data_IF_170765292379
#
_entry.id   IF_170765292379
#
_cell.length_a   1.000
_cell.length_b   1.000
_cell.length_c   1.000
_cell.angle_alpha   90.00
_cell.angle_beta   90.00
_cell.angle_gamma   90.00
#
_symmetry.space_group_name_H-M   'P 1'
#
loop_
_entity.id
_entity.type
_entity.pdbx_description
1 polymer ?
#
# COMPACT_ATOMS: atom_id res chain seq x y z
N UNK A 1 32.33 -18.00 -55.67
CA UNK A 1 30.66 -18.72 -56.38
C UNK A 1 29.95 -17.35 -55.65
N UNK A 2 29.21 -16.57 -56.29
CA UNK A 2 28.23 -15.04 -55.43
C UNK A 2 26.77 -15.17 -55.99
N UNK A 3 25.97 -15.64 -54.81
CA UNK A 3 24.86 -16.17 -54.56
C UNK A 3 24.03 -14.39 -54.57
N UNK A 4 23.53 -14.08 -55.86
CA UNK A 4 22.90 -12.35 -55.98
C UNK A 4 21.35 -12.98 -55.33
N UNK A 5 20.91 -12.03 -54.19
CA UNK A 5 19.47 -12.09 -53.85
C UNK A 5 18.94 -11.31 -54.43
N UNK A 6 17.72 -11.56 -55.37
CA UNK A 6 17.02 -10.18 -56.14
C UNK A 6 15.94 -9.71 -54.73
N UNK A 7 15.97 -8.58 -54.32
CA UNK A 7 15.07 -7.87 -53.64
C UNK A 7 13.58 -7.73 -54.32
N UNK A 8 12.57 -8.12 -54.37
CA UNK A 8 11.59 -8.12 -55.04
C UNK A 8 10.71 -7.14 -54.01
N UNK A 9 10.46 -5.80 -54.75
CA UNK A 9 9.78 -4.82 -54.31
C UNK A 9 8.58 -5.07 -54.67
N UNK A 10 7.63 -5.54 -53.38
CA UNK A 10 6.16 -5.45 -53.92
C UNK A 10 5.64 -4.50 -53.16
N UNK A 11 4.79 -3.51 -54.14
CA UNK A 11 3.96 -2.30 -53.39
C UNK A 11 2.28 -2.91 -52.34
N UNK A 12 2.73 -2.77 -51.25
CA UNK A 12 2.17 -2.67 -50.15
C UNK A 12 0.91 -1.62 -50.01
N UNK A 13 -0.25 -1.90 -50.63
CA UNK A 13 -1.84 -0.43 -50.64
C UNK A 13 -1.51 -0.24 -48.95
N UNK A 14 -1.20 0.80 -48.50
CA UNK A 14 -1.28 1.32 -47.77
C UNK A 14 -2.64 2.27 -46.96
N UNK A 15 -3.73 1.46 -47.44
CA UNK A 15 -4.78 2.51 -47.31
C UNK A 15 -5.59 0.90 -46.33
N UNK A 16 -5.74 -0.37 -46.42
CA UNK A 16 -5.84 -1.19 -45.68
C UNK A 16 -5.26 -1.41 -43.98
N UNK A 17 -4.36 -1.00 -43.24
CA UNK A 17 -4.17 -0.62 -42.29
C UNK A 17 -4.74 0.30 -41.32
N UNK A 18 -5.40 1.16 -41.15
CA UNK A 18 -5.71 2.55 -40.88
C UNK A 18 -6.72 2.16 -39.68
N UNK A 19 -7.96 0.90 -39.75
CA UNK A 19 -8.52 0.63 -38.69
C UNK A 19 -8.15 -0.18 -37.38
N UNK A 20 -6.89 -1.11 -37.58
CA UNK A 20 -6.20 -1.77 -36.97
C UNK A 20 -5.70 -1.13 -35.46
N UNK A 21 -4.80 -0.23 -36.19
CA UNK A 21 -3.89 0.55 -35.25
C UNK A 21 -4.59 1.54 -34.06
N UNK A 22 -5.49 1.50 -34.41
CA UNK A 22 -6.00 2.63 -33.20
C UNK A 22 -7.11 1.90 -32.18
N UNK A 23 -7.32 0.78 -32.63
CA UNK A 23 -7.60 -0.35 -31.67
C UNK A 23 -6.59 -0.92 -30.89
N UNK A 24 -5.67 -1.12 -31.11
CA UNK A 24 -4.51 -1.78 -30.65
C UNK A 24 -3.62 -0.86 -29.98
N UNK A 25 -3.56 0.51 -30.22
CA UNK A 25 -3.00 1.91 -29.12
C UNK A 25 -3.90 1.98 -28.10
N UNK A 26 -5.23 1.95 -28.40
CA UNK A 26 -6.24 1.64 -27.08
C UNK A 26 -5.78 0.77 -26.63
N UNK A 27 -5.68 -0.39 -26.67
CA UNK A 27 -5.29 -1.50 -25.35
C UNK A 27 -4.10 -1.33 -24.95
N UNK A 28 -2.87 -0.55 -25.74
CA UNK A 28 -2.06 -0.24 -24.96
C UNK A 28 -1.97 0.98 -23.92
N UNK A 29 -2.38 1.80 -24.13
CA UNK A 29 -2.81 2.90 -23.01
C UNK A 29 -4.28 2.48 -22.14
N UNK A 30 -4.65 1.18 -21.87
CA UNK A 30 -4.78 1.16 -20.66
C UNK A 30 -3.93 1.09 -19.48
N UNK A 31 -4.29 1.82 -18.61
CA UNK A 31 -3.51 2.04 -17.23
C UNK A 31 -3.91 0.89 -17.12
N UNK A 32 -3.20 -0.89 -16.89
CA UNK A 32 -3.66 -1.60 -15.82
C UNK A 32 -3.89 -1.55 -14.35
N UNK A 33 -5.26 -1.87 -14.57
CA UNK A 33 -6.04 -1.40 -12.85
C UNK A 33 -5.17 -2.07 -11.89
N UNK A 34 -4.73 -0.84 -11.24
CA UNK A 34 -4.23 -1.58 -9.50
C UNK A 34 -4.12 -2.60 -8.98
N UNK A 35 -5.90 -2.57 -9.20
CA UNK A 35 -6.78 -2.58 -8.05
C UNK A 35 -8.10 -3.18 -8.83
N UNK A 36 -8.82 -4.89 -8.17
CA UNK A 36 -10.28 -5.20 -8.63
C UNK A 36 -10.80 -5.12 -7.48
N UNK A 37 -12.21 -5.12 -7.75
CA UNK A 37 -13.50 -5.04 -6.55
C UNK A 37 -13.30 -6.80 -6.07
N UNK A 38 -13.68 -6.83 -4.96
CA UNK A 38 -14.05 -7.86 -4.69
C UNK A 38 -15.29 -8.21 -4.79
N UNK A 39 -15.43 -9.64 -4.63
CA UNK A 39 -17.21 -10.33 -4.90
C UNK A 39 -18.01 -9.51 -3.67
N UNK A 40 -18.61 -9.69 -3.40
CA UNK A 40 -20.03 -8.71 -2.60
C UNK A 40 -20.02 -9.47 -1.32
N UNK A 41 -19.95 -10.88 -1.31
CA UNK A 41 -19.75 -11.72 0.10
C UNK A 41 -18.37 -11.85 0.81
N UNK A 42 -17.34 -11.51 -0.10
CA UNK A 42 -15.92 -11.40 0.62
C UNK A 42 -16.21 -9.89 1.31
N UNK A 43 -16.56 -8.89 0.30
CA UNK A 43 -16.87 -7.47 1.12
C UNK A 43 -17.73 -7.30 2.65
N UNK A 44 -18.74 -8.28 2.75
CA UNK A 44 -19.50 -8.27 3.59
C UNK A 44 -18.55 -8.61 5.10
N UNK A 45 -18.29 -9.98 4.55
CA UNK A 45 -17.55 -11.00 5.13
C UNK A 45 -16.03 -9.64 6.14
N UNK A 46 -15.28 -9.28 5.32
CA UNK A 46 -14.40 -7.97 5.76
C UNK A 46 -15.22 -6.81 6.46
N UNK A 47 -15.71 -6.96 6.12
CA UNK A 47 -16.59 -5.75 6.67
C UNK A 47 -17.19 -6.33 7.82
N UNK A 48 -17.65 -6.88 8.25
CA UNK A 48 -17.51 -7.90 9.64
C UNK A 48 -16.85 -7.64 10.58
N UNK A 49 -15.82 -8.53 9.71
CA UNK A 49 -14.81 -8.84 10.43
C UNK A 49 -14.21 -7.44 11.15
N UNK A 50 -14.29 -6.77 10.66
CA UNK A 50 -13.25 -5.02 10.62
C UNK A 50 -13.86 -4.26 11.85
N UNK A 51 -15.49 -4.35 11.63
CA UNK A 51 -16.38 -3.16 11.50
C UNK A 51 -15.61 -2.80 13.26
N UNK A 52 -15.92 -3.21 14.13
CA UNK A 52 -15.36 -3.36 15.47
C UNK A 52 -13.85 -2.20 15.22
N UNK A 53 -13.19 -3.08 14.73
CA UNK A 53 -11.69 -1.59 14.98
C UNK A 53 -12.10 -0.59 14.17
N UNK A 54 -13.14 -0.28 13.28
CA UNK A 54 -13.04 0.63 12.23
C UNK A 54 -14.09 1.66 13.09
N UNK A 55 -14.77 1.05 13.81
CA UNK A 55 -15.70 1.88 14.67
C UNK A 55 -15.17 2.64 15.75
N UNK A 56 -14.19 2.01 16.59
CA UNK A 56 -13.26 2.20 17.26
C UNK A 56 -12.03 3.16 17.13
N UNK A 57 -11.93 3.01 15.66
CA UNK A 57 -11.15 3.94 15.11
C UNK A 57 -11.34 5.47 15.21
N UNK A 58 -12.81 5.45 14.61
CA UNK A 58 -13.95 6.52 14.88
C UNK A 58 -13.78 7.40 16.02
N UNK A 59 -14.03 6.34 17.20
CA UNK A 59 -14.18 7.05 18.33
C UNK A 59 -12.91 7.18 18.84
N UNK A 60 -11.85 6.76 18.51
CA UNK A 60 -10.88 7.47 19.16
C UNK A 60 -10.22 8.98 18.26
N UNK A 61 -10.81 9.01 16.94
CA UNK A 61 -10.60 10.06 15.95
C UNK A 61 -11.08 11.35 16.96
N UNK A 62 -12.24 10.94 17.68
CA UNK A 62 -13.13 11.78 18.47
C UNK A 62 -13.32 12.13 20.17
N UNK A 63 -11.85 11.80 20.34
CA UNK A 63 -11.21 11.15 21.50
C UNK A 63 -11.86 10.88 22.63
N UNK A 64 -12.16 9.99 22.44
CA UNK A 64 -13.12 8.60 23.03
C UNK A 64 -11.95 7.94 23.34
N UNK A 65 -12.07 7.08 24.70
CA UNK A 65 -11.44 6.58 25.15
C UNK A 65 -11.66 4.46 24.44
N UNK A 66 -11.16 3.73 23.89
CA UNK A 66 -11.35 2.95 23.15
C UNK A 66 -10.60 1.80 23.44
N UNK A 67 -11.08 0.51 23.72
CA UNK A 67 -10.14 -0.44 24.20
C UNK A 67 -9.36 -0.99 22.62
N UNK A 68 -8.83 -0.18 21.84
CA UNK A 68 -8.33 -0.87 20.72
C UNK A 68 -7.42 -1.16 20.91
N UNK A 69 -6.39 -2.22 20.54
CA UNK A 69 -4.82 -2.55 20.87
C UNK A 69 -4.26 -1.75 19.52
N UNK A 70 -3.04 -1.00 19.77
CA UNK A 70 -2.02 -0.28 19.14
C UNK A 70 -0.74 -0.75 19.08
N UNK A 71 -0.27 -0.76 17.93
CA UNK A 71 1.63 -0.54 18.21
C UNK A 71 1.93 0.46 16.70
N UNK A 72 3.10 0.90 16.68
CA UNK A 72 3.47 0.99 15.75
C UNK A 72 4.95 0.64 15.37
N UNK A 73 5.60 0.66 13.72
CA UNK A 73 6.43 0.24 13.51
C UNK A 73 7.18 1.64 13.04
N UNK A 74 8.70 2.27 13.84
CA UNK A 74 9.17 3.41 13.17
C UNK A 74 10.53 3.08 12.78
N UNK A 75 11.22 3.79 11.98
CA UNK A 75 12.69 3.55 11.91
C UNK A 75 13.56 4.31 12.95
N UNK A 76 12.96 4.97 13.69
CA UNK A 76 13.39 5.55 15.54
C UNK A 76 12.66 4.01 16.36
N UNK A 77 13.98 3.99 17.41
CA UNK A 77 13.79 3.18 18.60
C UNK A 77 13.19 3.57 19.52
N UNK A 78 12.54 4.81 19.03
CA UNK A 78 11.46 5.45 20.56
C UNK A 78 10.54 6.25 19.33
N UNK A 79 9.64 6.77 20.34
CA UNK A 79 8.42 7.93 20.17
C UNK A 79 8.91 9.38 20.21
N UNK A 80 9.62 9.35 19.24
CA UNK A 80 10.27 11.30 19.08
C UNK A 80 9.65 12.10 20.17
N UNK A 81 10.29 12.88 20.74
CA UNK A 81 9.60 13.66 21.60
C UNK A 81 9.59 14.98 20.53
N UNK A 82 8.85 16.16 20.70
CA UNK A 82 8.59 17.41 19.96
C UNK A 82 9.77 18.03 19.78
N UNK A 83 10.88 18.27 20.48
CA UNK A 83 12.57 18.78 20.72
C UNK A 83 12.88 17.63 19.43
N UNK A 84 12.91 16.45 19.32
CA UNK A 84 14.16 15.31 18.44
C UNK A 84 12.92 15.43 17.39
N UNK A 85 11.83 15.58 17.05
CA UNK A 85 11.14 15.38 16.19
C UNK A 85 11.28 16.77 14.98
N UNK A 86 11.41 17.68 15.66
CA UNK A 86 11.61 19.24 15.30
C UNK A 86 13.14 19.18 14.73
N UNK A 87 14.32 18.35 15.78
CA UNK A 87 15.73 18.64 15.06
C UNK A 87 15.64 16.88 14.13
N UNK A 88 15.37 15.84 14.24
CA UNK A 88 15.83 14.77 13.13
C UNK A 88 14.56 15.01 12.00
N UNK A 89 13.21 15.69 12.10
CA UNK A 89 12.82 15.52 10.51
C UNK A 89 12.63 16.78 9.94
N UNK A 90 13.37 18.08 10.54
CA UNK A 90 13.45 18.98 10.19
C UNK A 90 14.86 19.09 8.72
N UNK A 91 15.48 18.48 9.14
CA UNK A 91 16.74 18.17 8.16
C UNK A 91 16.92 16.69 7.29
N UNK A 92 15.61 16.33 7.12
CA UNK A 92 15.68 15.14 6.25
C UNK A 92 16.22 15.39 5.17
N UNK A 93 17.38 14.75 4.43
CA UNK A 93 17.42 14.87 3.23
C UNK A 93 16.92 13.66 2.47
N UNK A 94 16.78 13.83 0.91
CA UNK A 94 16.25 12.96 0.41
C UNK A 94 16.76 11.43 0.08
N UNK A 95 18.27 11.13 0.39
CA UNK A 95 19.10 9.93 0.62
C UNK A 95 18.49 9.52 2.39
N UNK A 96 18.24 10.06 3.14
CA UNK A 96 17.66 9.86 4.21
C UNK A 96 16.54 9.18 4.17
N UNK A 97 15.22 9.88 3.61
CA UNK A 97 13.96 9.48 3.21
C UNK A 97 14.00 8.51 2.40
N UNK A 98 14.83 8.23 1.64
CA UNK A 98 14.66 7.13 0.40
C UNK A 98 15.15 6.10 1.40
N UNK A 99 16.60 5.56 2.10
CA UNK A 99 16.68 5.02 3.07
C UNK A 99 15.41 4.66 4.03
N UNK A 100 15.19 5.68 4.87
CA UNK A 100 13.65 5.43 5.82
C UNK A 100 13.00 4.30 5.36
N UNK A 101 12.75 4.78 3.88
CA UNK A 101 11.05 4.84 2.97
C UNK A 101 11.50 3.26 2.92
N UNK A 102 12.82 2.64 2.50
CA UNK A 102 13.05 1.13 1.92
C UNK A 102 13.24 0.50 3.01
N UNK A 103 13.45 0.94 4.12
CA UNK A 103 13.42 0.22 5.52
C UNK A 103 11.91 -0.51 5.68
N UNK A 104 11.02 0.44 6.02
CA UNK A 104 9.42 0.57 6.09
C UNK A 104 9.08 0.06 4.61
N UNK A 105 9.15 0.00 3.90
CA UNK A 105 8.81 -0.70 2.08
C UNK A 105 9.09 -2.43 2.60
N UNK A 106 10.57 -2.57 2.85
CA UNK A 106 10.62 -3.84 2.95
C UNK A 106 9.70 -4.78 4.14
N UNK A 107 9.78 -3.78 5.18
CA UNK A 107 8.69 -4.45 6.37
C UNK A 107 7.39 -4.77 5.95
N UNK A 108 7.25 -3.75 4.99
CA UNK A 108 5.10 -3.58 4.13
C UNK A 108 5.17 -5.34 3.34
N UNK A 109 6.52 -5.03 2.76
CA UNK A 109 6.78 -6.00 1.43
C UNK A 109 6.85 -7.85 2.40
N UNK A 110 7.36 -7.74 3.40
CA UNK A 110 8.04 -9.30 3.88
C UNK A 110 6.32 -9.45 4.56
N UNK A 111 5.61 -8.48 5.34
CA UNK A 111 4.14 -8.62 5.71
C UNK A 111 3.17 -9.40 4.65
N UNK A 112 2.79 -8.80 3.77
CA UNK A 112 2.67 -8.41 2.35
C UNK A 112 2.54 -9.91 1.17
N UNK A 113 4.18 -10.35 1.48
CA UNK A 113 4.17 -11.37 0.66
C UNK A 113 3.60 -12.80 1.60
N UNK A 114 3.73 -13.18 2.66
CA UNK A 114 3.63 -14.23 3.71
C UNK A 114 1.80 -14.10 4.19
N UNK A 115 1.11 -13.17 3.80
CA UNK A 115 -0.22 -12.78 4.18
C UNK A 115 -1.25 -12.58 3.12
N UNK A 116 -1.95 -12.87 2.78
CA UNK A 116 -3.11 -12.46 1.98
C UNK A 116 -3.80 -10.82 2.39
N UNK A 117 -3.56 -9.85 1.36
CA UNK A 117 -3.51 -8.26 2.22
C UNK A 117 -4.69 -7.73 0.88
N UNK A 118 -5.44 -7.06 1.59
CA UNK A 118 -6.61 -5.91 0.91
C UNK A 118 -6.51 -4.24 1.50
N UNK A 119 -6.45 -3.57 0.31
CA UNK A 119 -6.02 -1.97 0.07
C UNK A 119 -8.14 -2.22 1.11
N UNK A 120 -7.13 -0.87 2.01
CA UNK A 120 -8.91 -0.35 2.88
C UNK A 120 -8.99 1.16 1.66
N UNK A 121 -9.93 1.14 1.43
CA UNK A 121 -10.55 2.76 0.90
C UNK A 121 -11.73 3.08 1.67
N UNK A 122 -11.80 4.34 2.24
CA UNK A 122 -12.35 5.14 2.85
C UNK A 122 -13.53 6.15 1.44
N UNK A 123 -14.90 5.98 1.76
CA UNK A 123 -15.59 6.79 0.81
C UNK A 123 -16.66 7.60 1.66
N UNK A 124 -16.84 8.65 1.16
CA UNK A 124 -17.98 9.78 1.25
C UNK A 124 -17.84 10.49 1.62
N UNK A 125 -18.62 11.55 2.22
CA UNK A 125 -18.18 13.23 2.70
C UNK A 125 -17.37 13.12 4.12
N UNK A 126 -17.76 11.60 5.01
CA UNK A 126 -17.33 11.46 6.14
C UNK A 126 -16.75 10.01 6.46
N UNK A 127 -15.79 9.71 5.63
CA UNK A 127 -15.41 8.21 5.02
C UNK A 127 -16.43 6.91 5.83
N UNK A 128 -17.85 7.32 5.89
CA UNK A 128 -18.78 6.48 6.55
C UNK A 128 -18.75 5.00 5.55
N UNK A 129 -17.91 5.08 4.19
CA UNK A 129 -17.99 3.95 3.64
C UNK A 129 -16.78 3.12 3.35
N UNK A 130 -17.06 2.14 3.58
CA UNK A 130 -15.37 1.17 4.07
C UNK A 130 -15.91 0.06 2.55
N UNK A 131 -14.44 0.00 1.70
CA UNK A 131 -14.43 -0.76 1.00
C UNK A 131 -13.16 -1.18 0.74
N UNK A 132 -13.04 -2.69 0.53
CA UNK A 132 -11.69 -3.51 0.15
C UNK A 132 -11.25 -3.59 -1.35
N UNK A 133 -10.00 -3.77 -1.57
CA UNK A 133 -9.95 -4.05 -2.88
C UNK A 133 -8.40 -5.26 -2.76
N UNK A 134 -8.47 -5.80 -4.03
CA UNK A 134 -7.34 -6.61 -4.07
C UNK A 134 -6.32 -6.47 -5.11
N UNK A 135 -5.28 -6.40 -5.15
CA UNK A 135 -3.92 -6.01 -5.81
C UNK A 135 -4.08 -7.49 -7.17
N UNK A 136 -3.99 -6.26 -8.17
CA UNK A 136 -4.18 -6.75 -9.65
C UNK A 136 -2.75 -7.84 -10.31
N UNK A 137 -1.77 -7.28 -9.24
CA UNK A 137 -0.35 -8.41 -9.44
C UNK A 137 0.29 -7.99 -8.71
N UNK A 138 1.87 -8.58 -8.12
CA UNK A 138 2.67 -8.37 -6.96
C UNK A 138 3.27 -6.66 -7.05
N UNK A 139 3.01 -6.38 -8.78
CA UNK A 139 3.94 -5.04 -8.81
C UNK A 139 2.95 -3.76 -8.55
N UNK A 140 1.82 -4.41 -8.66
CA UNK A 140 0.58 -3.25 -8.16
C UNK A 140 0.54 -3.33 -6.55
N UNK A 141 0.93 -4.52 -6.62
CA UNK A 141 1.07 -4.32 -5.04
C UNK A 141 2.40 -3.73 -4.28
N UNK A 142 3.56 -4.12 -4.51
CA UNK A 142 4.81 -3.14 -4.44
C UNK A 142 4.63 -1.57 -4.60
N UNK A 143 4.02 -1.37 -6.06
CA UNK A 143 4.12 0.00 -5.92
C UNK A 143 2.98 0.95 -5.17
N UNK A 144 1.89 -0.01 -4.41
CA UNK A 144 1.08 1.07 -3.68
C UNK A 144 1.45 1.12 -2.27
N UNK A 145 2.35 -0.08 -2.16
CA UNK A 145 3.00 0.41 -0.84
C UNK A 145 3.96 0.60 -0.54
N UNK A 146 4.37 1.30 -1.32
CA UNK A 146 5.54 2.16 -1.54
C UNK A 146 4.95 3.11 -0.74
N UNK A 147 6.30 3.41 0.43
CA UNK A 147 5.85 5.15 1.44
C UNK A 147 5.23 6.22 0.84
N UNK A 148 5.27 7.19 1.07
CA UNK A 148 5.02 8.35 0.52
C UNK A 148 5.59 9.28 1.21
N UNK A 149 5.70 10.52 0.23
CA UNK A 149 6.69 12.09 1.26
C UNK A 149 6.23 11.75 2.70
N UNK A 150 7.08 11.54 3.69
CA UNK A 150 6.47 12.09 4.78
C UNK A 150 5.72 13.17 5.29
N UNK A 151 5.75 14.27 5.07
CA UNK A 151 5.18 15.39 4.57
C UNK A 151 3.64 15.21 3.82
N UNK A 152 3.55 14.48 3.14
CA UNK A 152 2.28 14.61 2.58
C UNK A 152 1.08 13.91 3.39
N UNK A 153 -0.01 14.19 3.09
CA UNK A 153 -1.21 14.25 4.01
C UNK A 153 -1.59 13.11 4.25
N UNK A 154 -1.98 12.87 5.59
CA UNK A 154 -2.58 11.58 5.80
C UNK A 154 -3.76 10.54 4.51
N UNK A 155 -4.32 11.46 4.12
CA UNK A 155 -5.64 10.78 2.90
C UNK A 155 -4.66 10.37 1.31
N UNK A 156 -4.00 11.16 1.24
CA UNK A 156 -2.74 9.92 0.35
C UNK A 156 -1.98 8.36 0.51
N UNK A 157 -2.40 8.55 1.60
CA UNK A 157 -1.28 6.95 2.34
C UNK A 157 -1.96 5.55 2.32
N UNK A 158 -1.37 4.90 2.12
CA UNK A 158 -2.27 3.44 1.86
C UNK A 158 -2.58 2.93 3.12
N UNK A 159 -3.46 1.86 3.06
CA UNK A 159 -4.03 1.27 4.14
C UNK A 159 -4.68 0.06 4.04
N UNK A 160 -4.16 -1.19 4.50
CA UNK A 160 -4.88 -2.30 4.45
C UNK A 160 -4.82 -3.13 5.46
N UNK A 161 -5.53 -4.48 4.83
CA UNK A 161 -6.01 -5.38 6.49
C UNK A 161 -5.50 -6.58 6.11
N UNK A 162 -4.99 -7.76 7.01
CA UNK A 162 -4.67 -8.73 6.84
C UNK A 162 -5.67 -9.72 7.67
N UNK A 163 -6.62 -10.16 7.11
CA UNK A 163 -7.62 -11.24 7.34
C UNK A 163 -7.24 -12.17 8.23
N UNK A 164 -5.71 -12.73 7.94
CA UNK A 164 -5.41 -13.95 8.79
C UNK A 164 -4.59 -13.63 10.03
N UNK A 165 -4.42 -11.92 10.19
CA UNK A 165 -3.84 -11.40 11.63
C UNK A 165 -5.21 -11.14 12.36
N UNK A 166 -5.92 -10.60 11.43
CA UNK A 166 -6.60 -9.83 12.24
C UNK A 166 -6.61 -8.29 12.42
N UNK A 167 -5.47 -7.67 11.54
CA UNK A 167 -5.18 -6.46 11.55
C UNK A 167 -5.32 -5.68 10.61
N UNK A 168 -5.27 -4.37 10.74
CA UNK A 168 -5.48 -3.09 9.99
C UNK A 168 -4.22 -2.78 10.23
N UNK A 169 -3.85 -1.58 8.90
CA UNK A 169 -2.29 -1.38 9.13
C UNK A 169 -2.55 -0.15 8.40
N UNK A 170 -2.10 0.97 9.00
CA UNK A 170 -1.94 1.94 8.09
C UNK A 170 -0.63 3.16 7.64
N UNK A 171 -0.13 3.89 6.60
CA UNK A 171 0.69 4.16 6.86
C UNK A 171 0.56 5.66 7.33
N UNK A 172 1.78 5.75 8.41
CA UNK A 172 1.16 6.84 9.25
C UNK A 172 2.19 8.18 8.71
N UNK A 173 2.54 8.97 9.58
CA UNK A 173 3.45 10.31 9.38
C UNK A 173 5.33 9.98 10.00
N UNK A 174 5.87 10.54 9.75
CA UNK A 174 7.14 10.87 10.07
C UNK A 174 7.97 9.71 9.64
N UNK A 175 7.76 8.57 9.71
CA UNK A 175 8.41 7.64 9.67
C UNK A 175 7.64 6.33 10.11
N UNK A 176 6.54 6.25 10.48
CA UNK A 176 6.13 5.45 11.64
C UNK A 176 5.03 4.99 10.92
N UNK A 177 4.64 3.60 10.85
CA UNK A 177 3.33 3.27 9.87
C UNK A 177 2.38 2.52 11.56
N UNK A 178 1.16 2.54 11.52
CA UNK A 178 0.65 2.06 12.51
C UNK A 178 -0.17 0.53 12.36
N UNK A 179 -0.66 -0.13 13.24
CA UNK A 179 -1.26 -0.73 13.73
C UNK A 179 -2.16 -0.97 14.59
N UNK A 180 -3.49 -1.70 14.24
CA UNK A 180 -4.92 -1.79 15.01
C UNK A 180 -4.79 -3.06 15.03
N UNK A 181 -5.25 -4.16 16.06
CA UNK A 181 -5.40 -5.09 16.05
C UNK A 181 -6.18 -5.70 17.57
N UNK A 182 -7.05 -7.11 17.48
CA UNK A 182 -7.36 -7.04 18.47
C UNK A 182 -6.82 -8.09 19.83
N UNK A 183 -5.96 -9.30 18.65
CA UNK A 183 -4.86 -10.23 19.27
C UNK A 183 -3.76 -9.67 19.63
N UNK A 184 -2.96 -9.60 20.74
CA UNK A 184 -1.40 -9.51 20.83
C UNK A 184 -0.62 -10.58 20.45
N UNK A 185 -1.05 -11.21 19.95
CA UNK A 185 -0.30 -12.54 19.90
C UNK A 185 0.68 -12.16 18.45
N UNK A 186 -0.24 -11.41 17.64
CA UNK A 186 0.60 -11.06 16.65
C UNK A 186 1.57 -10.14 16.43
N UNK A 187 2.06 -9.56 18.02
CA UNK A 187 3.06 -8.50 17.84
C UNK A 187 4.64 -9.01 17.54
N UNK A 188 4.49 -10.57 18.69
CA UNK A 188 5.49 -11.34 18.37
C UNK A 188 6.26 -11.49 16.61
N UNK A 189 5.12 -11.48 16.24
CA UNK A 189 5.13 -11.86 14.57
C UNK A 189 5.44 -10.85 13.39
N UNK A 190 5.22 -9.66 14.21
CA UNK A 190 5.03 -7.89 13.56
C UNK A 190 6.63 -7.80 14.24
N UNK A 191 7.12 -7.94 15.51
CA UNK A 191 8.22 -7.67 15.65
C UNK A 191 9.71 -8.43 15.04
N UNK A 192 9.23 -9.38 14.67
CA UNK A 192 10.08 -10.26 13.81
C UNK A 192 10.58 -9.69 12.12
N UNK A 193 9.62 -9.14 11.69
CA UNK A 193 9.46 -8.79 10.24
C UNK A 193 9.98 -7.20 10.39
N UNK A 194 9.65 -6.64 11.59
CA UNK A 194 10.11 -5.15 12.32
C UNK A 194 12.08 -5.21 12.24
N UNK A 195 12.74 -6.68 13.22
CA UNK A 195 14.06 -6.88 12.92
C UNK A 195 13.96 -6.95 11.43
N UNK A 196 13.61 -8.10 10.75
CA UNK A 196 14.42 -8.11 9.56
C UNK A 196 14.84 -7.08 8.80
N UNK A 197 13.85 -6.09 8.63
CA UNK A 197 13.89 -5.50 7.69
C UNK A 197 14.22 -3.60 8.55
N UNK A 198 14.89 -3.93 9.66
CA UNK A 198 15.99 -2.94 10.19
C UNK A 198 14.60 -1.45 11.35
N UNK A 199 13.54 -1.98 11.23
CA UNK A 199 12.61 -1.21 11.68
C UNK A 199 12.57 -1.76 13.36
N UNK A 200 12.14 -0.41 14.09
CA UNK A 200 11.42 -0.74 15.62
C UNK A 200 10.21 -0.73 15.99
N UNK A 201 9.61 -1.74 16.48
CA UNK A 201 8.56 -1.86 17.17
C UNK A 201 8.40 -1.01 18.39
N UNK A 202 7.17 0.03 18.24
CA UNK A 202 7.04 0.89 19.44
C UNK A 202 5.85 1.38 20.13
#
# INVERSE_FOLDING_TARGET
MGLVVKVLCGHFCIACLRPLTRRYIKRLNMKSRRFINLPSLVQKELQHQYQHLHDALVSMYDGEDTCIKSTSVSVFDHWLSPNEATAMLQDVTSSMQNEYNSRLHEFVCLLSDSYECYLVLYKGRYSTRITYRKFTSDNARFKTLLPSDYRVPNKDRFKFVIPQLGIIYFEGCDFTHDFYFSDESVLKLISTYAKEAEVYLI
#
